data_IF_267653516619
#
_entry.id   IF_267653516619
#
_cell.length_a   1.000
_cell.length_b   1.000
_cell.length_c   1.000
_cell.angle_alpha   90.00
_cell.angle_beta   90.00
_cell.angle_gamma   90.00
#
_symmetry.space_group_name_H-M   'P 1'
#
loop_
_entity.id
_entity.type
_entity.pdbx_description
1 polymer ?
2 water ?
#
# COMPACT_ATOMS: atom_id res chain seq x y z
N UNK A 12 9.47 0.47 -11.74
CA UNK A 12 8.21 1.02 -11.15
C UNK A 12 7.21 1.23 -12.26
N UNK A 13 6.19 0.35 -12.26
CA UNK A 13 5.10 0.31 -13.24
C UNK A 13 4.24 1.56 -13.22
N UNK A 14 4.29 2.34 -12.15
CA UNK A 14 3.35 3.44 -12.04
C UNK A 14 3.41 4.39 -13.21
N UNK A 15 4.61 4.57 -13.73
CA UNK A 15 4.78 5.55 -14.79
C UNK A 15 4.36 5.02 -16.18
N UNK A 16 3.86 3.77 -16.20
CA UNK A 16 3.21 3.12 -17.34
C UNK A 16 1.71 3.02 -17.15
N UNK A 17 1.23 3.24 -15.93
CA UNK A 17 -0.20 3.08 -15.66
C UNK A 17 -1.08 4.04 -16.48
N UNK A 18 -2.20 3.52 -16.94
CA UNK A 18 -3.28 4.31 -17.51
C UNK A 18 -3.90 5.05 -16.33
N UNK A 19 -4.59 6.17 -16.53
CA UNK A 19 -5.35 6.76 -15.41
C UNK A 19 -6.35 5.77 -14.81
N UNK A 20 -7.10 5.05 -15.63
CA UNK A 20 -8.03 4.04 -15.13
C UNK A 20 -7.30 2.90 -14.41
N UNK A 21 -6.16 2.49 -14.96
CA UNK A 21 -5.27 1.52 -14.31
C UNK A 21 -4.76 1.97 -12.92
N UNK A 22 -4.52 3.27 -12.79
CA UNK A 22 -3.98 3.86 -11.56
C UNK A 22 -5.05 3.80 -10.46
N UNK A 23 -6.29 4.25 -10.76
CA UNK A 23 -7.45 4.04 -9.88
C UNK A 23 -7.65 2.58 -9.49
N UNK A 24 -7.69 1.66 -10.47
CA UNK A 24 -7.80 0.24 -10.14
C UNK A 24 -6.79 -0.15 -9.09
N UNK A 25 -5.57 0.36 -9.15
CA UNK A 25 -4.62 -0.06 -8.12
C UNK A 25 -4.97 0.49 -6.75
N UNK A 26 -5.37 1.76 -6.72
CA UNK A 26 -5.53 2.40 -5.47
C UNK A 26 -6.55 1.59 -4.69
N UNK A 27 -7.72 1.33 -5.31
CA UNK A 27 -8.82 0.50 -4.75
C UNK A 27 -8.43 -0.92 -4.31
N UNK A 28 -7.53 -1.55 -5.05
CA UNK A 28 -7.05 -2.85 -4.68
C UNK A 28 -6.23 -2.73 -3.41
N UNK A 29 -5.38 -1.71 -3.37
CA UNK A 29 -4.59 -1.41 -2.18
C UNK A 29 -5.48 -1.04 -1.01
N UNK A 30 -6.47 -0.18 -1.21
CA UNK A 30 -7.41 0.11 -0.15
C UNK A 30 -8.04 -1.17 0.35
N UNK A 31 -8.78 -1.86 -0.52
CA UNK A 31 -9.54 -3.05 -0.15
C UNK A 31 -8.62 -4.04 0.58
N UNK A 32 -7.43 -4.25 0.05
CA UNK A 32 -6.51 -5.15 0.68
C UNK A 32 -6.18 -4.67 2.08
N UNK A 33 -5.83 -3.38 2.21
CA UNK A 33 -5.61 -2.78 3.51
C UNK A 33 -6.84 -2.93 4.44
N UNK A 34 -8.05 -2.77 3.92
CA UNK A 34 -9.22 -2.94 4.77
C UNK A 34 -9.66 -4.35 5.13
N UNK A 35 -9.50 -5.29 4.20
CA UNK A 35 -9.87 -6.67 4.51
C UNK A 35 -8.79 -7.41 5.29
N UNK A 36 -7.59 -6.84 5.33
CA UNK A 36 -6.51 -7.39 6.12
C UNK A 36 -5.48 -8.22 5.37
N UNK A 37 -5.48 -8.12 4.04
CA UNK A 37 -4.43 -8.75 3.26
C UNK A 37 -3.14 -7.89 3.34
N UNK A 38 -2.04 -8.46 2.83
CA UNK A 38 -0.72 -7.88 2.97
C UNK A 38 -0.21 -7.90 4.41
N UNK A 39 0.83 -7.12 4.67
CA UNK A 39 1.52 -7.13 5.92
C UNK A 39 1.66 -5.67 6.34
N UNK A 40 1.07 -5.28 7.48
CA UNK A 40 1.30 -3.93 7.97
C UNK A 40 2.11 -4.11 9.27
N UNK A 41 3.32 -3.52 9.29
CA UNK A 41 4.34 -3.66 10.34
C UNK A 41 4.68 -2.29 10.93
N UNK A 42 4.87 -2.25 12.24
CA UNK A 42 5.31 -1.08 12.97
C UNK A 42 6.75 -1.40 13.33
N UNK A 43 7.70 -0.60 12.82
CA UNK A 43 9.13 -0.90 12.97
C UNK A 43 9.67 -0.34 14.27
N UNK A 44 10.84 -0.82 14.64
CA UNK A 44 11.55 -0.38 15.82
C UNK A 44 11.49 1.14 16.08
N UNK A 45 11.73 1.93 15.03
CA UNK A 45 11.79 3.38 15.13
C UNK A 45 10.40 4.07 15.00
N UNK A 46 9.33 3.29 15.06
CA UNK A 46 7.99 3.83 14.97
C UNK A 46 7.37 3.98 13.58
N UNK A 47 8.19 3.80 12.54
CA UNK A 47 7.76 3.90 11.13
C UNK A 47 6.85 2.72 10.72
N UNK A 48 5.83 3.01 9.92
CA UNK A 48 4.89 1.98 9.46
C UNK A 48 5.19 1.64 8.02
N UNK A 49 5.16 0.34 7.70
CA UNK A 49 5.25 -0.10 6.31
C UNK A 49 4.07 -0.98 5.95
N UNK A 50 3.63 -0.87 4.70
CA UNK A 50 2.60 -1.72 4.18
C UNK A 50 3.16 -2.37 2.93
N UNK A 51 2.82 -3.63 2.74
CA UNK A 51 3.28 -4.39 1.63
C UNK A 51 2.10 -5.23 1.18
N UNK A 52 1.81 -5.22 -0.11
CA UNK A 52 0.76 -6.03 -0.69
C UNK A 52 1.12 -6.53 -2.06
N UNK A 53 0.56 -7.69 -2.39
CA UNK A 53 0.47 -8.17 -3.76
C UNK A 53 -1.01 -8.33 -4.20
N UNK A 54 -1.33 -7.85 -5.40
CA UNK A 54 -2.66 -8.05 -5.96
C UNK A 54 -2.63 -8.19 -7.49
N UNK A 55 -3.81 -8.45 -8.06
CA UNK A 55 -3.99 -8.60 -9.50
C UNK A 55 -4.81 -7.47 -10.09
N UNK A 56 -4.40 -7.02 -11.27
CA UNK A 56 -5.26 -6.27 -12.14
C UNK A 56 -5.97 -7.25 -13.11
N UNK A 57 -7.10 -6.86 -13.71
CA UNK A 57 -7.76 -7.77 -14.64
C UNK A 57 -6.78 -8.15 -15.74
N UNK A 58 -7.03 -9.28 -16.37
CA UNK A 58 -6.08 -9.88 -17.28
C UNK A 58 -5.70 -8.96 -18.43
N UNK A 59 -6.69 -8.30 -19.00
CA UNK A 59 -6.43 -7.47 -20.17
C UNK A 59 -5.62 -6.21 -19.82
N UNK A 60 -5.65 -5.76 -18.57
CA UNK A 60 -4.79 -4.67 -18.14
C UNK A 60 -3.34 -5.13 -17.97
N UNK A 61 -3.16 -6.28 -17.31
CA UNK A 61 -1.86 -6.92 -17.14
C UNK A 61 -1.10 -7.14 -18.44
N UNK A 62 -1.79 -7.69 -19.43
CA UNK A 62 -1.20 -7.98 -20.73
C UNK A 62 -0.69 -6.69 -21.40
N UNK A 63 -1.51 -5.63 -21.36
CA UNK A 63 -1.13 -4.31 -21.84
C UNK A 63 0.12 -3.83 -21.12
N UNK A 64 0.18 -4.02 -19.80
CA UNK A 64 1.40 -3.67 -19.09
C UNK A 64 2.54 -4.63 -19.45
N UNK A 65 2.29 -5.95 -19.43
CA UNK A 65 3.35 -6.87 -19.81
C UNK A 65 3.93 -6.45 -21.16
N UNK A 66 3.11 -5.98 -22.10
CA UNK A 66 3.59 -5.50 -23.41
C UNK A 66 4.52 -4.26 -23.43
N UNK A 67 4.09 -3.16 -22.79
CA UNK A 67 4.89 -1.91 -22.77
C UNK A 67 6.11 -2.02 -21.85
N UNK A 68 6.12 -3.06 -21.03
CA UNK A 68 7.15 -3.29 -20.04
C UNK A 68 8.26 -4.14 -20.66
N UNK B 12 1.26 -8.02 13.00
CA UNK B 12 0.52 -7.02 12.15
C UNK B 12 -0.08 -5.91 13.01
N UNK B 13 0.28 -4.65 12.77
CA UNK B 13 -0.25 -3.58 13.62
C UNK B 13 -1.72 -3.27 13.46
N UNK B 14 -2.36 -3.80 12.44
CA UNK B 14 -3.70 -3.35 12.21
C UNK B 14 -4.61 -3.66 13.39
N UNK B 15 -4.26 -4.69 14.17
CA UNK B 15 -5.08 -5.16 15.30
C UNK B 15 -5.06 -4.14 16.40
N UNK B 16 -4.03 -3.31 16.43
CA UNK B 16 -3.87 -2.35 17.51
C UNK B 16 -4.26 -0.93 17.11
N UNK B 17 -4.56 -0.69 15.84
CA UNK B 17 -4.90 0.67 15.45
C UNK B 17 -6.22 1.04 16.04
N UNK B 18 -6.42 2.31 16.37
CA UNK B 18 -7.79 2.85 16.49
C UNK B 18 -8.34 2.99 15.07
N UNK B 19 -9.65 3.02 14.90
CA UNK B 19 -10.23 3.32 13.59
C UNK B 19 -9.74 4.62 12.93
N UNK B 20 -9.54 5.71 13.68
CA UNK B 20 -8.84 6.89 13.18
C UNK B 20 -7.42 6.58 12.75
N UNK B 21 -6.63 5.89 13.57
CA UNK B 21 -5.28 5.58 13.11
C UNK B 21 -5.35 4.71 11.86
N UNK B 22 -6.29 3.77 11.82
CA UNK B 22 -6.50 2.95 10.63
C UNK B 22 -6.68 3.83 9.40
N UNK B 23 -7.58 4.81 9.52
CA UNK B 23 -7.77 5.87 8.51
C UNK B 23 -6.55 6.68 8.09
N UNK B 24 -5.82 7.24 9.05
CA UNK B 24 -4.60 7.98 8.74
C UNK B 24 -3.62 7.13 7.92
N UNK B 25 -3.57 5.84 8.24
CA UNK B 25 -2.74 4.90 7.48
C UNK B 25 -3.13 4.79 6.01
N UNK B 26 -4.44 4.68 5.79
CA UNK B 26 -5.01 4.61 4.46
C UNK B 26 -4.76 5.87 3.64
N UNK B 27 -5.18 7.04 4.14
CA UNK B 27 -4.76 8.32 3.56
C UNK B 27 -3.26 8.38 3.21
N UNK B 28 -2.38 7.87 4.09
CA UNK B 28 -0.94 7.91 3.88
C UNK B 28 -0.50 7.00 2.76
N UNK B 29 -0.98 5.77 2.77
CA UNK B 29 -0.72 4.83 1.68
C UNK B 29 -1.24 5.41 0.34
N UNK B 30 -2.44 5.97 0.34
CA UNK B 30 -3.04 6.52 -0.86
C UNK B 30 -2.23 7.76 -1.38
N UNK B 31 -1.80 8.66 -0.50
CA UNK B 31 -0.92 9.77 -0.89
C UNK B 31 0.45 9.27 -1.43
N UNK B 32 1.05 8.32 -0.74
CA UNK B 32 2.36 7.86 -1.14
C UNK B 32 2.24 7.22 -2.52
N UNK B 33 1.21 6.39 -2.73
CA UNK B 33 1.00 5.82 -4.05
C UNK B 33 0.78 6.94 -5.11
N UNK B 34 -0.12 7.88 -4.85
CA UNK B 34 -0.31 8.96 -5.83
C UNK B 34 0.93 9.79 -6.12
N UNK B 35 1.83 9.91 -5.14
CA UNK B 35 2.96 10.86 -5.29
C UNK B 35 4.28 10.21 -5.66
N UNK B 36 4.24 8.89 -5.75
CA UNK B 36 5.30 8.14 -6.34
C UNK B 36 6.21 7.57 -5.31
N UNK B 37 5.83 7.67 -4.05
CA UNK B 37 6.59 7.07 -2.97
C UNK B 37 6.33 5.53 -2.88
N UNK B 38 7.21 4.81 -2.19
CA UNK B 38 7.11 3.37 -2.10
C UNK B 38 7.61 2.78 -3.39
N UNK B 39 7.49 1.46 -3.56
CA UNK B 39 7.79 0.83 -4.85
C UNK B 39 6.63 -0.02 -5.34
N UNK B 40 6.11 0.32 -6.52
CA UNK B 40 5.13 -0.47 -7.26
C UNK B 40 5.74 -1.21 -8.46
N UNK B 41 5.67 -2.54 -8.41
CA UNK B 41 6.30 -3.48 -9.37
C UNK B 41 5.28 -4.38 -10.06
N UNK B 42 5.66 -4.87 -11.22
CA UNK B 42 4.92 -5.89 -11.97
C UNK B 42 5.87 -7.07 -12.07
N UNK B 43 5.32 -8.24 -11.75
CA UNK B 43 6.07 -9.48 -11.62
C UNK B 43 6.13 -10.18 -12.94
N UNK B 44 6.97 -11.19 -12.98
CA UNK B 44 7.02 -12.15 -14.08
C UNK B 44 5.60 -12.71 -14.42
N UNK B 45 4.81 -12.99 -13.38
CA UNK B 45 3.48 -13.58 -13.51
C UNK B 45 2.35 -12.56 -13.76
N UNK B 46 2.69 -11.27 -13.72
CA UNK B 46 1.73 -10.25 -14.03
C UNK B 46 1.09 -9.65 -12.82
N UNK B 47 1.46 -10.14 -11.65
CA UNK B 47 0.92 -9.64 -10.38
C UNK B 47 1.48 -8.26 -10.05
N UNK B 48 0.68 -7.44 -9.36
CA UNK B 48 1.18 -6.15 -8.90
C UNK B 48 1.55 -6.20 -7.44
N UNK B 49 2.68 -5.58 -7.15
CA UNK B 49 3.09 -5.50 -5.77
C UNK B 49 3.46 -4.06 -5.44
N UNK B 50 3.17 -3.66 -4.21
CA UNK B 50 3.37 -2.30 -3.73
C UNK B 50 3.82 -2.36 -2.29
N UNK B 51 4.84 -1.57 -1.97
CA UNK B 51 5.42 -1.57 -0.64
C UNK B 51 5.81 -0.13 -0.29
N UNK B 52 5.32 0.34 0.86
CA UNK B 52 5.62 1.69 1.31
C UNK B 52 5.96 1.75 2.81
N UNK B 53 6.73 2.77 3.19
CA UNK B 53 7.09 3.07 4.56
C UNK B 53 6.71 4.53 4.75
N UNK B 54 6.04 4.87 5.86
CA UNK B 54 5.54 6.22 6.12
C UNK B 54 5.38 6.48 7.63
N UNK B 55 5.31 7.75 8.04
CA UNK B 55 5.11 8.08 9.47
C UNK B 55 3.67 8.34 9.82
N UNK B 56 3.29 7.99 11.04
CA UNK B 56 2.11 8.57 11.68
C UNK B 56 2.57 9.76 12.58
N UNK B 57 1.68 10.69 12.96
CA UNK B 57 2.04 11.71 13.97
C UNK B 57 2.63 11.09 15.26
N UNK B 58 3.55 11.83 15.89
CA UNK B 58 4.29 11.32 17.03
C UNK B 58 3.42 10.70 18.10
N UNK B 59 2.36 11.40 18.51
CA UNK B 59 1.51 10.92 19.59
C UNK B 59 0.87 9.57 19.29
N UNK B 60 0.45 9.34 18.04
CA UNK B 60 -0.14 8.04 17.61
C UNK B 60 0.83 6.92 17.70
N UNK B 61 2.00 7.17 17.11
CA UNK B 61 3.16 6.30 17.10
C UNK B 61 3.53 5.89 18.51
N UNK B 62 3.64 6.89 19.37
CA UNK B 62 3.99 6.68 20.76
C UNK B 62 2.96 5.73 21.39
N UNK B 63 1.67 6.03 21.23
CA UNK B 63 0.62 5.12 21.67
C UNK B 63 0.83 3.69 21.16
N UNK B 64 1.00 3.52 19.85
CA UNK B 64 1.22 2.20 19.29
C UNK B 64 2.44 1.48 19.88
N UNK B 65 3.60 2.14 20.01
CA UNK B 65 4.79 1.54 20.66
C UNK B 65 4.57 1.10 22.11
N UNK B 66 3.83 1.91 22.86
CA UNK B 66 3.41 1.52 24.20
C UNK B 66 2.65 0.19 24.22
N UNK B 67 1.65 0.03 23.36
CA UNK B 67 0.92 -1.23 23.32
C UNK B 67 1.58 -2.25 22.38
N UNK B 68 2.84 -2.61 22.68
CA UNK B 68 3.68 -3.49 21.83
C UNK B 68 4.89 -3.97 22.63
#
# INVERSE_FOLDING_TARGET
MAHHHHHHTEDDVRHHFTPSERQLCLSSIQTAFNQGAGTCTLSDSGRISYTVEFSLPTHHTVRLIRVTASPSA
MAHHHHHHTEDDVRHHFTPSERQLCLSSIQTAFNQGAGTCTLSDSGRISYTVEFSLPTHHTVRLIRVTASPSA
#
